data_IF_779811178036
#
_entry.id   IF_779811178036
#
_cell.length_a   1.000
_cell.length_b   1.000
_cell.length_c   1.000
_cell.angle_alpha   90.00
_cell.angle_beta   90.00
_cell.angle_gamma   90.00
#
_symmetry.space_group_name_H-M   'P 1'
#
loop_
_entity.id
_entity.type
_entity.pdbx_description
1 polymer ?
#
# COMPACT_ATOMS: atom_id res chain seq x y z
N UNK A 1 22.09 88.39 10.59
CA UNK A 1 21.37 88.97 11.75
C UNK A 1 19.96 89.10 11.48
N UNK A 2 18.82 88.75 11.65
CA UNK A 2 17.48 89.36 11.66
C UNK A 2 16.58 87.74 10.80
N UNK A 3 15.58 86.55 11.31
CA UNK A 3 15.19 86.00 11.36
C UNK A 3 14.29 85.55 9.98
N UNK A 4 14.57 84.70 9.51
CA UNK A 4 13.41 83.49 9.02
C UNK A 4 12.78 83.08 10.16
N UNK A 5 11.68 83.65 10.26
CA UNK A 5 10.82 82.00 11.28
C UNK A 5 9.93 81.44 10.27
N UNK A 6 9.89 80.54 9.79
CA UNK A 6 9.01 80.02 8.76
C UNK A 6 7.86 79.89 9.86
N UNK A 7 6.55 79.92 8.89
CA UNK A 7 5.27 79.20 9.57
C UNK A 7 4.90 77.93 9.42
N UNK A 8 5.51 76.68 10.45
CA UNK A 8 5.50 75.88 10.49
C UNK A 8 4.05 75.73 11.32
N UNK A 9 2.83 75.71 10.77
CA UNK A 9 1.95 75.17 11.34
C UNK A 9 1.98 73.50 11.98
N UNK A 10 2.45 73.63 12.91
CA UNK A 10 2.73 72.56 13.77
C UNK A 10 1.42 71.63 14.07
N UNK A 11 1.54 70.26 12.15
CA UNK A 11 0.88 69.35 12.86
C UNK A 11 0.90 68.80 14.06
N UNK A 12 0.47 69.17 15.32
CA UNK A 12 0.19 68.47 16.99
C UNK A 12 -0.57 66.69 16.34
N UNK A 13 0.31 65.53 16.04
CA UNK A 13 -0.46 64.22 16.43
C UNK A 13 -1.30 64.30 17.46
N UNK A 14 -1.95 64.02 17.26
CA UNK A 14 -3.51 64.09 18.07
C UNK A 14 -3.37 63.44 19.48
N UNK A 15 -2.08 62.58 19.33
CA UNK A 15 -1.82 61.51 20.54
C UNK A 15 -0.72 62.49 21.34
N UNK A 16 -0.34 63.67 21.09
CA UNK A 16 0.17 64.16 21.53
C UNK A 16 -0.28 65.42 22.29
N UNK A 17 -1.96 65.82 21.91
CA UNK A 17 -2.26 66.57 22.73
C UNK A 17 -3.01 65.77 23.63
N UNK A 18 -3.62 64.62 23.55
CA UNK A 18 -4.22 63.75 24.51
C UNK A 18 -3.34 63.24 25.58
N UNK A 19 -2.21 62.93 25.23
CA UNK A 19 -1.33 62.10 26.44
C UNK A 19 0.12 63.03 26.83
N UNK A 20 0.32 63.89 26.55
CA UNK A 20 0.96 64.83 26.51
C UNK A 20 2.82 64.37 26.23
N UNK A 21 3.92 65.36 26.47
CA UNK A 21 5.40 64.80 26.40
C UNK A 21 5.20 64.10 27.79
N UNK A 22 5.72 62.67 27.52
CA UNK A 22 6.36 61.61 28.16
C UNK A 22 5.69 61.08 29.21
N UNK A 23 4.16 60.75 28.46
CA UNK A 23 3.42 59.36 29.45
C UNK A 23 3.44 60.25 31.31
N UNK A 24 3.52 61.57 31.22
CA UNK A 24 3.23 61.81 32.95
C UNK A 24 1.74 61.46 32.90
N UNK A 25 1.12 60.60 33.44
CA UNK A 25 -0.09 60.14 33.83
C UNK A 25 -1.01 61.55 34.21
N UNK A 26 -1.78 62.39 33.40
CA UNK A 26 -2.94 63.03 33.34
C UNK A 26 -3.72 62.48 34.06
N UNK A 27 -4.22 61.99 35.54
CA UNK A 27 -4.95 60.80 35.78
C UNK A 27 -6.37 61.59 35.59
N UNK A 28 -7.17 62.27 34.92
CA UNK A 28 -8.38 62.58 34.09
C UNK A 28 -8.65 61.92 33.28
N UNK A 29 -8.38 61.27 32.26
CA UNK A 29 -8.75 60.07 31.37
C UNK A 29 -9.17 58.57 32.04
N UNK A 30 -9.92 58.04 32.71
CA UNK A 30 -10.42 56.76 32.69
C UNK A 30 -11.51 56.55 32.58
N UNK A 31 -11.82 56.37 31.21
CA UNK A 31 -13.39 55.61 30.90
C UNK A 31 -13.54 54.35 31.90
N UNK A 32 -14.52 55.22 31.99
CA UNK A 32 -15.17 53.95 33.45
C UNK A 32 -15.75 52.69 33.05
N UNK A 33 -15.88 52.03 31.73
CA UNK A 33 -16.31 51.27 30.97
C UNK A 33 -15.90 50.24 30.31
N UNK A 34 -14.65 50.40 30.34
CA UNK A 34 -13.53 49.91 29.74
C UNK A 34 -13.34 48.19 30.35
N UNK A 35 -13.34 47.45 29.59
CA UNK A 35 -12.83 46.19 30.41
C UNK A 35 -12.10 44.93 28.90
N UNK A 36 -11.39 44.54 29.67
CA UNK A 36 -10.33 43.62 28.50
C UNK A 36 -11.38 42.90 28.00
N UNK A 37 -11.38 42.44 26.67
CA UNK A 37 -12.16 42.09 25.74
C UNK A 37 -12.52 40.22 26.36
N UNK A 38 -11.68 39.60 26.85
CA UNK A 38 -11.39 38.49 26.90
C UNK A 38 -11.88 38.11 28.52
N UNK A 39 -11.84 38.99 29.70
CA UNK A 39 -11.69 38.44 31.13
C UNK A 39 -11.83 37.65 31.40
N UNK A 40 -13.31 37.32 30.82
CA UNK A 40 -13.91 36.36 31.53
C UNK A 40 -13.32 34.59 31.15
N UNK A 41 -12.37 34.85 30.14
CA UNK A 41 -12.34 33.25 29.42
C UNK A 41 -10.37 33.21 29.66
N UNK A 42 -10.00 31.94 30.09
CA UNK A 42 -8.88 31.28 30.34
C UNK A 42 -8.32 31.72 29.31
N UNK A 43 -6.84 31.89 29.61
CA UNK A 43 -5.42 31.95 28.40
C UNK A 43 -5.64 30.89 27.42
N UNK A 44 -5.82 29.74 28.43
CA UNK A 44 -5.33 27.89 27.40
C UNK A 44 -6.92 27.20 28.17
N UNK A 45 -6.83 26.17 27.32
CA UNK A 45 -7.45 25.38 27.95
C UNK A 45 -6.68 23.58 27.32
N UNK A 46 -7.12 22.54 28.09
CA UNK A 46 -6.30 21.47 27.62
C UNK A 46 -5.80 20.61 26.40
N UNK A 47 -6.78 21.47 25.51
CA UNK A 47 -6.67 20.97 23.64
C UNK A 47 -5.75 22.64 23.25
N UNK A 48 -5.34 23.09 23.79
CA UNK A 48 -4.59 24.52 23.14
C UNK A 48 -3.47 24.06 22.59
N UNK A 49 -2.53 23.37 23.74
CA UNK A 49 -1.22 22.77 23.52
C UNK A 49 -1.26 21.77 21.88
N UNK A 50 -2.57 20.81 22.35
CA UNK A 50 -2.49 20.21 21.07
C UNK A 50 -3.00 20.68 19.78
N UNK A 51 -3.67 21.68 19.57
CA UNK A 51 -4.04 22.48 18.61
C UNK A 51 -3.11 23.00 17.97
N UNK A 52 -2.16 23.66 18.83
CA UNK A 52 -0.67 24.31 18.12
C UNK A 52 0.08 22.95 17.46
N UNK A 53 0.25 21.49 18.42
CA UNK A 53 0.88 20.65 17.63
C UNK A 53 0.06 20.61 16.24
N UNK A 54 -1.14 20.81 15.96
CA UNK A 54 -1.61 20.66 15.15
C UNK A 54 -1.53 21.09 13.74
N UNK A 55 -1.49 22.35 14.40
CA UNK A 55 -0.85 23.77 13.25
C UNK A 55 0.46 23.19 12.79
N UNK A 56 1.53 22.91 12.96
CA UNK A 56 2.71 22.76 12.63
C UNK A 56 2.69 21.07 11.96
N UNK A 57 1.50 20.18 12.40
CA UNK A 57 1.70 18.91 11.19
C UNK A 57 1.65 18.93 9.66
N UNK A 58 2.14 17.70 9.16
CA UNK A 58 2.00 17.52 7.72
C UNK A 58 0.75 17.58 7.30
N UNK A 59 0.13 17.93 6.10
CA UNK A 59 -0.48 17.79 5.52
C UNK A 59 -0.68 15.54 5.28
N UNK A 60 -2.08 15.08 5.85
CA UNK A 60 -2.81 15.76 5.60
C UNK A 60 -3.29 16.22 7.24
N UNK A 61 -2.98 16.43 8.14
CA UNK A 61 -3.12 16.82 9.58
C UNK A 61 -3.37 18.12 10.32
N UNK A 62 -2.89 18.54 9.50
CA UNK A 62 -3.13 20.08 9.28
C UNK A 62 -4.31 20.61 9.00
N UNK A 63 -5.04 20.46 8.56
CA UNK A 63 -6.73 20.43 8.18
C UNK A 63 -7.75 19.94 8.81
N UNK A 64 -9.03 20.38 9.35
CA UNK A 64 -10.19 19.99 9.87
C UNK A 64 -10.68 19.57 9.16
N UNK A 65 -11.00 19.75 7.76
CA UNK A 65 -11.66 19.11 6.90
C UNK A 65 -10.99 19.09 5.49
N UNK A 66 -11.51 17.92 4.59
CA UNK A 66 -10.65 17.79 3.08
C UNK A 66 -11.32 17.03 2.43
N UNK A 67 -11.55 16.81 0.86
CA UNK A 67 -12.18 15.73 0.08
C UNK A 67 -11.24 14.48 0.31
N UNK A 68 -12.48 13.53 0.15
CA UNK A 68 -12.05 12.23 -0.45
C UNK A 68 -11.22 12.16 -0.74
N UNK A 69 -10.23 10.80 -0.59
CA UNK A 69 -8.85 10.64 -1.89
C UNK A 69 -9.17 8.94 -1.93
N UNK A 70 -8.41 8.60 -3.47
CA UNK A 70 -8.91 7.20 -3.49
C UNK A 70 -7.71 6.18 -2.63
N UNK A 71 -7.70 5.60 -2.40
CA UNK A 71 -6.66 4.60 -1.40
C UNK A 71 -5.01 4.67 -2.43
N UNK A 72 -5.35 4.15 -3.64
CA UNK A 72 -3.78 4.50 -4.45
C UNK A 72 -3.14 5.69 -4.93
N UNK A 73 -4.06 7.14 -4.73
CA UNK A 73 -3.86 8.10 -4.46
C UNK A 73 -2.59 9.06 -3.44
N UNK A 74 -2.74 8.42 -1.93
CA UNK A 74 -1.99 8.18 -0.87
C UNK A 74 -0.92 7.46 -0.92
N UNK A 75 0.12 8.02 -0.71
CA UNK A 75 1.82 8.09 -1.31
C UNK A 75 2.42 7.94 0.22
N UNK A 76 2.15 6.59 1.03
CA UNK A 76 2.91 6.57 2.50
C UNK A 76 3.76 7.12 2.45
N UNK A 77 4.76 5.97 1.80
CA UNK A 77 6.42 6.20 1.56
C UNK A 77 7.08 7.55 0.91
N UNK A 78 6.32 8.12 0.45
CA UNK A 78 6.74 9.23 -0.50
C UNK A 78 7.79 10.41 0.82
N UNK A 79 7.52 10.68 1.59
CA UNK A 79 8.47 11.50 2.46
C UNK A 79 8.94 10.99 2.74
N UNK A 80 9.37 9.64 3.04
CA UNK A 80 10.37 9.03 3.28
C UNK A 80 11.88 9.18 2.34
N UNK A 81 11.52 9.36 0.92
CA UNK A 81 12.57 9.64 -0.21
C UNK A 81 12.81 10.49 -0.65
N UNK A 82 11.99 11.24 -0.51
CA UNK A 82 12.22 13.05 -0.07
C UNK A 82 13.42 13.85 0.20
N UNK A 83 13.04 13.07 1.90
CA UNK A 83 14.19 13.70 3.14
C UNK A 83 16.23 13.17 2.55
N UNK A 84 16.73 13.75 2.77
CA UNK A 84 17.91 13.52 2.81
C UNK A 84 18.82 12.16 3.80
N UNK A 85 19.63 11.16 2.76
CA UNK A 85 19.62 9.87 2.99
C UNK A 85 20.63 9.87 4.21
N UNK A 86 20.20 9.24 5.08
CA UNK A 86 21.54 9.13 6.20
C UNK A 86 22.62 8.65 5.92
N UNK A 87 24.12 8.61 6.13
CA UNK A 87 25.09 8.32 5.66
C UNK A 87 25.48 7.17 6.26
N UNK A 88 24.80 6.72 7.42
CA UNK A 88 25.52 5.23 7.67
C UNK A 88 24.89 3.64 7.22
N UNK A 89 23.87 4.07 5.99
CA UNK A 89 23.33 2.97 5.42
C UNK A 89 23.97 1.92 4.43
N UNK A 90 23.37 0.86 3.96
CA UNK A 90 24.29 0.10 2.93
C UNK A 90 24.20 1.41 1.83
N UNK A 91 24.83 0.81 0.55
CA UNK A 91 24.77 1.64 -0.71
C UNK A 91 23.30 1.18 -1.76
N UNK A 92 23.15 -0.16 -1.40
CA UNK A 92 21.76 -0.51 -1.69
C UNK A 92 20.69 0.13 -1.61
N UNK A 93 20.74 0.96 -0.72
CA UNK A 93 19.40 1.93 0.24
C UNK A 93 19.78 2.64 -0.63
N UNK A 94 20.96 3.42 -0.72
CA UNK A 94 21.08 4.57 -1.42
C UNK A 94 21.00 4.86 -3.11
N UNK A 95 21.21 3.54 -3.31
CA UNK A 95 20.88 3.31 -4.93
C UNK A 95 19.40 3.33 -5.26
N UNK A 96 18.45 2.66 -4.14
CA UNK A 96 17.25 2.80 -4.55
C UNK A 96 16.72 3.84 -4.10
N UNK A 97 17.08 4.86 -3.27
CA UNK A 97 16.82 6.71 -3.12
C UNK A 97 16.68 7.34 -4.03
N UNK A 98 17.93 6.64 -4.99
CA UNK A 98 18.08 7.79 -6.09
C UNK A 98 17.01 7.35 -6.95
N UNK A 99 16.94 5.94 -7.65
CA UNK A 99 16.24 5.78 -8.10
C UNK A 99 14.26 6.10 -8.07
N UNK A 100 14.16 6.29 -6.60
CA UNK A 100 12.41 6.84 -6.47
C UNK A 100 12.56 8.26 -6.87
N UNK A 101 13.81 9.13 -6.26
CA UNK A 101 13.95 10.06 -6.20
C UNK A 101 14.20 10.51 -7.96
N UNK A 102 14.75 10.13 -8.74
CA UNK A 102 14.55 10.28 -10.14
C UNK A 102 13.22 10.01 -10.78
N UNK A 103 12.69 8.69 -10.27
CA UNK A 103 11.03 9.19 -10.97
C UNK A 103 10.14 9.88 -10.90
N UNK A 104 10.62 10.58 -9.01
CA UNK A 104 9.26 11.27 -8.70
C UNK A 104 9.84 12.42 -9.63
N UNK A 105 11.02 13.14 -9.48
CA UNK A 105 11.72 14.62 -10.44
C UNK A 105 11.09 14.61 -11.87
N UNK A 106 11.35 13.09 -12.42
CA UNK A 106 11.08 12.74 -13.97
C UNK A 106 9.37 13.21 -13.98
N UNK A 107 8.17 12.43 -13.06
CA UNK A 107 7.16 12.73 -13.19
C UNK A 107 6.38 14.29 -12.76
N UNK A 108 7.07 14.81 -12.23
CA UNK A 108 6.96 16.19 -11.76
C UNK A 108 7.47 17.24 -13.13
N UNK A 109 8.46 16.76 -13.68
CA UNK A 109 8.92 17.82 -14.77
C UNK A 109 8.18 17.75 -16.16
N UNK A 110 7.61 16.29 -16.22
CA UNK A 110 6.51 16.09 -17.03
C UNK A 110 4.91 15.86 -17.23
N UNK A 111 5.06 16.40 -15.94
CA UNK A 111 3.62 16.77 -15.41
C UNK A 111 2.76 17.73 -16.40
N UNK A 112 1.82 17.00 -17.23
CA UNK A 112 1.08 18.15 -18.17
C UNK A 112 -0.68 18.40 -17.57
N UNK A 113 -1.11 19.60 -17.50
CA UNK A 113 -2.27 19.68 -16.89
C UNK A 113 -3.19 19.01 -18.14
N UNK A 114 -4.29 18.14 -17.22
CA UNK A 114 -5.38 17.27 -18.07
C UNK A 114 -5.95 18.16 -18.90
N UNK A 115 -6.24 17.48 -19.85
CA UNK A 115 -6.90 17.91 -21.34
C UNK A 115 -8.57 17.45 -20.70
N UNK A 116 -9.18 18.26 -21.09
CA UNK A 116 -10.51 18.66 -20.71
C UNK A 116 -11.31 17.71 -21.92
N UNK A 117 -11.85 15.94 -21.26
CA UNK A 117 -12.60 15.06 -21.95
C UNK A 117 -13.69 15.13 -21.37
N UNK A 118 -14.73 13.88 -22.48
CA UNK A 118 -16.49 14.10 -22.41
C UNK A 118 -15.69 12.81 -21.22
N UNK A 119 -17.05 12.83 -20.10
CA UNK A 119 -16.59 11.83 -19.06
C UNK A 119 -17.79 10.69 -19.39
N UNK A 120 -16.77 9.47 -20.30
CA UNK A 120 -17.33 8.17 -20.31
C UNK A 120 -17.47 7.39 -19.42
N UNK A 121 -18.48 6.96 -18.31
CA UNK A 121 -18.83 5.64 -17.40
C UNK A 121 -19.15 4.51 -18.04
N UNK A 122 -17.96 3.46 -18.29
CA UNK A 122 -18.02 2.39 -18.83
C UNK A 122 -19.26 1.51 -18.23
N UNK A 123 -19.12 1.86 -16.45
CA UNK A 123 -19.80 0.49 -16.23
C UNK A 123 -21.37 0.98 -15.76
N UNK A 124 -21.18 2.29 -15.89
CA UNK A 124 -22.96 2.98 -16.05
C UNK A 124 -24.12 2.69 -17.64
N UNK A 125 -22.78 2.45 -18.23
CA UNK A 125 -23.40 1.89 -19.81
C UNK A 125 -23.82 0.21 -19.88
N UNK A 126 -22.72 -0.63 -18.92
CA UNK A 126 -23.10 -1.86 -19.15
C UNK A 126 -24.31 -1.63 -17.92
N UNK A 127 -24.23 -1.23 -17.33
CA UNK A 127 -25.36 -1.81 -16.03
C UNK A 127 -27.00 -0.85 -16.79
N UNK A 128 -26.89 -0.31 -17.88
CA UNK A 128 -28.01 0.11 -18.60
C UNK A 128 -28.64 -0.69 -19.57
N UNK A 129 -27.83 -1.65 -19.96
CA UNK A 129 -28.04 -3.12 -20.81
C UNK A 129 -28.46 -3.88 -20.01
N UNK A 130 -29.70 -4.79 -20.20
CA UNK A 130 -30.70 -6.21 -19.78
C UNK A 130 -29.48 -7.20 -19.43
N UNK A 131 -28.09 -7.55 -19.89
CA UNK A 131 -27.55 -8.46 -20.07
C UNK A 131 -26.37 -8.50 -18.91
N UNK A 132 -26.27 -7.33 -17.90
CA UNK A 132 -25.89 -6.92 -16.98
C UNK A 132 -26.97 -6.55 -15.58
N UNK A 133 -26.50 -7.81 -14.63
CA UNK A 133 -27.34 -7.48 -13.13
C UNK A 133 -25.72 -6.67 -12.03
N UNK A 134 -26.24 -6.24 -11.05
CA UNK A 134 -25.73 -5.58 -10.25
C UNK A 134 -25.81 -6.84 -9.04
N UNK A 135 -25.15 -6.97 -8.32
CA UNK A 135 -25.37 -7.82 -7.07
C UNK A 135 -23.72 -7.77 -6.36
N UNK A 136 -24.17 -7.34 -4.53
CA UNK A 136 -22.97 -7.38 -3.42
C UNK A 136 -22.69 -8.48 -3.14
N UNK A 137 -21.28 -8.67 -3.61
CA UNK A 137 -20.61 -9.93 -3.15
C UNK A 137 -18.97 -9.70 -2.26
N UNK A 138 -19.16 -10.38 -1.70
CA UNK A 138 -17.84 -10.29 -0.67
C UNK A 138 -16.57 -10.41 -1.95
N UNK A 139 -15.32 -9.75 -1.31
CA UNK A 139 -14.38 -9.46 -2.34
C UNK A 139 -14.05 -11.16 -2.61
N UNK A 140 -13.83 -11.77 -1.23
CA UNK A 140 -13.17 -13.16 -1.81
C UNK A 140 -14.04 -13.70 -2.72
N UNK A 141 -15.12 -13.57 -2.34
CA UNK A 141 -16.48 -14.22 -3.84
C UNK A 141 -16.30 -13.85 -5.27
N UNK A 142 -15.81 -12.83 -5.36
CA UNK A 142 -15.79 -12.09 -6.21
C UNK A 142 -14.40 -12.76 -7.15
N UNK A 143 -13.39 -12.59 -6.04
CA UNK A 143 -11.77 -12.78 -6.73
C UNK A 143 -11.96 -14.17 -7.11
N UNK A 144 -12.95 -15.61 -6.88
CA UNK A 144 -12.80 -16.47 -6.70
C UNK A 144 -13.80 -16.62 -8.64
N UNK A 145 -14.79 -15.99 -8.40
CA UNK A 145 -15.40 -15.84 -9.53
C UNK A 145 -14.74 -15.76 -11.12
N UNK A 146 -13.70 -14.09 -10.32
CA UNK A 146 -12.72 -13.43 -12.13
C UNK A 146 -11.67 -14.61 -12.02
N UNK A 147 -11.22 -14.96 -11.39
CA UNK A 147 -10.18 -16.43 -11.08
C UNK A 147 -10.86 -17.69 -12.31
N UNK A 148 -11.97 -17.99 -11.97
CA UNK A 148 -13.06 -19.00 -12.73
C UNK A 148 -13.33 -18.74 -13.90
N UNK A 149 -13.44 -17.23 -14.16
CA UNK A 149 -13.98 -16.96 -15.68
C UNK A 149 -12.87 -17.14 -16.26
N UNK A 150 -11.97 -15.70 -16.14
CA UNK A 150 -10.55 -16.08 -16.27
C UNK A 150 -10.26 -17.48 -17.18
N UNK A 151 -9.73 -18.32 -16.19
CA UNK A 151 -9.43 -19.83 -16.75
C UNK A 151 -10.60 -20.22 -17.83
N UNK A 152 -11.55 -19.76 -17.48
CA UNK A 152 -12.78 -20.69 -18.62
C UNK A 152 -13.06 -20.27 -19.95
N UNK A 153 -12.11 -18.37 -20.10
CA UNK A 153 -11.77 -17.86 -21.09
C UNK A 153 -10.77 -18.06 -21.95
N UNK A 154 -9.71 -18.45 -21.14
CA UNK A 154 -7.87 -19.39 -21.41
C UNK A 154 -8.45 -20.44 -22.32
N UNK A 155 -9.44 -20.84 -21.89
CA UNK A 155 -9.84 -22.65 -22.15
C UNK A 155 -10.50 -22.84 -23.35
N UNK A 156 -11.45 -22.17 -23.78
CA UNK A 156 -12.03 -22.15 -24.34
C UNK A 156 -11.25 -20.91 -25.83
N UNK A 157 -10.17 -20.05 -25.82
CA UNK A 157 -9.51 -19.55 -26.34
C UNK A 157 -8.40 -21.16 -27.18
N UNK A 158 -8.08 -21.61 -26.15
CA UNK A 158 -7.10 -22.80 -26.77
C UNK A 158 -8.05 -23.68 -27.21
N UNK A 159 -9.07 -24.45 -27.20
CA UNK A 159 -10.08 -25.20 -27.39
C UNK A 159 -10.17 -24.70 -28.98
N UNK A 160 -10.51 -23.79 -29.07
CA UNK A 160 -10.90 -22.99 -30.34
C UNK A 160 -10.03 -23.05 -31.44
N UNK A 161 -8.84 -22.31 -31.17
CA UNK A 161 -7.50 -22.01 -31.99
C UNK A 161 -6.64 -23.21 -32.31
N UNK A 162 -6.32 -23.83 -31.28
CA UNK A 162 -5.52 -24.99 -30.60
C UNK A 162 -5.27 -26.36 -31.07
N UNK A 163 -6.69 -26.43 -30.92
CA UNK A 163 -7.17 -27.72 -30.51
C UNK A 163 -6.19 -29.65 -30.30
N UNK A 164 -5.70 -28.51 -28.95
CA UNK A 164 -4.87 -29.01 -27.46
C UNK A 164 -5.83 -29.01 -26.93
N UNK A 165 -6.21 -30.34 -26.29
CA UNK A 165 -6.46 -29.95 -24.13
C UNK A 165 -5.57 -29.64 -23.70
N UNK A 166 -5.62 -28.50 -22.82
CA UNK A 166 -5.36 -28.68 -21.52
C UNK A 166 -5.39 -29.55 -20.46
N UNK A 167 -4.32 -29.96 -19.94
CA UNK A 167 -4.01 -30.74 -18.83
C UNK A 167 -5.62 -30.25 -17.73
N UNK A 168 -6.52 -30.81 -16.98
CA UNK A 168 -6.90 -30.79 -16.07
C UNK A 168 -6.63 -29.96 -14.88
N UNK A 169 -5.71 -30.57 -14.69
CA UNK A 169 -4.93 -30.03 -13.97
C UNK A 169 -3.79 -28.36 -13.33
N UNK A 170 -3.89 -27.92 -14.36
CA UNK A 170 -3.25 -26.40 -14.23
C UNK A 170 -4.20 -25.42 -14.35
N UNK A 171 -4.76 -25.20 -12.96
CA UNK A 171 -5.14 -23.83 -12.86
C UNK A 171 -4.59 -22.96 -12.09
N UNK A 172 -3.16 -23.29 -12.36
CA UNK A 172 -2.08 -22.05 -12.23
C UNK A 172 -1.45 -21.36 -13.39
N UNK A 173 -2.80 -21.93 -14.71
CA UNK A 173 -2.40 -20.33 -15.51
C UNK A 173 -0.87 -20.87 -16.88
N UNK A 174 -0.37 -22.23 -15.93
CA UNK A 174 0.59 -22.49 -16.95
C UNK A 174 0.40 -23.18 -18.12
N UNK A 175 0.43 -22.78 -19.03
CA UNK A 175 0.90 -23.55 -20.57
C UNK A 175 1.38 -24.64 -21.02
N UNK A 176 1.34 -25.71 -20.75
CA UNK A 176 2.05 -26.75 -21.00
C UNK A 176 1.73 -27.88 -21.84
N UNK A 177 2.44 -28.58 -23.40
CA UNK A 177 2.15 -29.86 -24.16
C UNK A 177 1.48 -30.79 -23.40
N UNK A 178 0.55 -31.25 -23.68
CA UNK A 178 0.25 -32.80 -22.59
C UNK A 178 0.93 -33.87 -23.27
N UNK A 179 0.59 -33.43 -24.97
CA UNK A 179 1.49 -34.23 -25.48
C UNK A 179 3.02 -34.26 -26.53
N UNK A 180 3.69 -34.51 -27.22
CA UNK A 180 4.56 -34.07 -27.96
C UNK A 180 4.23 -33.23 -29.40
N UNK A 181 4.19 -32.44 -29.46
CA UNK A 181 3.50 -31.87 -30.35
C UNK A 181 4.05 -31.49 -31.50
N UNK A 182 3.47 -31.53 -32.57
CA UNK A 182 4.40 -31.45 -34.23
C UNK A 182 4.54 -30.46 -34.27
N UNK A 183 5.79 -30.38 -35.30
CA UNK A 183 6.06 -28.97 -35.96
C UNK A 183 4.63 -27.89 -36.39
N UNK A 184 4.02 -28.98 -37.16
CA UNK A 184 2.89 -27.66 -37.47
C UNK A 184 1.64 -27.33 -36.57
N UNK A 185 1.50 -28.69 -35.63
CA UNK A 185 1.01 -27.59 -34.35
C UNK A 185 1.54 -27.01 -33.83
N UNK A 186 2.81 -27.56 -33.28
CA UNK A 186 3.29 -26.23 -33.14
C UNK A 186 3.15 -24.52 -33.37
N UNK A 187 3.68 -24.71 -34.66
CA UNK A 187 3.14 -23.47 -35.56
C UNK A 187 1.41 -22.45 -35.28
N UNK A 188 1.01 -23.83 -35.21
CA UNK A 188 -0.75 -23.17 -35.09
C UNK A 188 -1.04 -22.90 -33.52
N UNK A 189 -0.40 -23.72 -32.96
CA UNK A 189 -0.33 -23.45 -31.03
C UNK A 189 0.44 -21.79 -30.46
N UNK A 190 1.13 -21.26 -31.68
CA UNK A 190 1.74 -20.02 -31.32
C UNK A 190 0.86 -18.99 -31.13
N UNK A 191 1.05 -18.45 -29.97
CA UNK A 191 0.07 -17.28 -29.54
C UNK A 191 1.12 -15.97 -29.58
N UNK A 192 0.59 -14.84 -29.29
CA UNK A 192 1.07 -13.98 -29.48
C UNK A 192 1.25 -13.12 -28.54
N UNK A 193 1.78 -12.10 -28.20
CA UNK A 193 1.83 -11.43 -26.88
C UNK A 193 1.31 -11.16 -25.77
N UNK A 194 -0.17 -10.63 -26.45
CA UNK A 194 -1.45 -10.13 -25.76
C UNK A 194 -1.84 -11.47 -25.10
N UNK A 195 -1.86 -12.94 -25.72
CA UNK A 195 -2.57 -13.80 -24.95
C UNK A 195 -1.65 -14.18 -23.71
N UNK A 196 -0.61 -13.97 -23.83
CA UNK A 196 0.66 -14.31 -23.26
C UNK A 196 0.66 -13.20 -21.76
N UNK A 197 0.76 -12.21 -22.29
CA UNK A 197 0.38 -10.86 -21.34
C UNK A 197 -0.75 -11.02 -20.32
N UNK A 198 -1.80 -11.74 -20.74
CA UNK A 198 -2.99 -11.69 -20.00
C UNK A 198 -2.83 -13.17 -19.36
N UNK A 199 -2.46 -14.06 -19.21
CA UNK A 199 -2.47 -15.22 -18.92
C UNK A 199 -1.67 -14.67 -17.42
N UNK A 200 -0.56 -14.21 -17.39
CA UNK A 200 0.56 -13.23 -16.46
C UNK A 200 -0.53 -12.94 -15.87
N UNK A 201 -1.39 -12.20 -16.18
CA UNK A 201 -2.55 -11.29 -15.21
C UNK A 201 -3.36 -11.63 -14.75
N UNK A 202 -4.05 -12.41 -14.98
CA UNK A 202 -4.85 -13.90 -14.54
C UNK A 202 -4.10 -14.50 -13.13
N UNK A 203 -2.75 -15.16 -13.55
CA UNK A 203 -2.16 -15.36 -12.72
C UNK A 203 -1.36 -14.80 -11.53
N UNK A 204 -0.97 -13.31 -11.45
CA UNK A 204 -0.88 -12.64 -10.37
C UNK A 204 -2.17 -12.71 -9.59
N UNK A 205 -3.56 -12.25 -10.61
CA UNK A 205 -4.99 -11.96 -9.76
C UNK A 205 -4.83 -13.68 -8.70
N UNK A 206 -4.84 -14.62 -9.51
CA UNK A 206 -5.07 -15.99 -8.71
C UNK A 206 -3.72 -15.79 -7.62
N UNK A 207 -2.52 -15.61 -7.20
CA UNK A 207 -1.47 -15.07 -6.18
C UNK A 207 -2.43 -14.71 -5.34
N UNK A 208 -3.03 -13.48 -5.42
CA UNK A 208 -3.14 -12.64 -4.56
C UNK A 208 -4.71 -13.47 -3.50
N UNK A 209 -5.37 -14.40 -4.57
CA UNK A 209 -6.80 -14.59 -4.60
C UNK A 209 -6.54 -15.67 -3.78
N UNK A 210 -5.47 -16.80 -3.76
CA UNK A 210 -4.80 -17.64 -3.26
C UNK A 210 -4.59 -17.41 -1.79
N UNK A 211 -3.97 -16.59 -1.73
CA UNK A 211 -3.24 -15.88 -0.31
C UNK A 211 -4.49 -15.46 0.56
N UNK A 212 -5.65 -15.42 0.08
CA UNK A 212 -6.83 -14.77 0.89
C UNK A 212 -7.57 -15.98 1.28
N UNK A 213 -7.39 -17.10 0.27
CA UNK A 213 -8.28 -18.58 0.06
C UNK A 213 -7.68 -18.87 1.38
N UNK A 214 -6.16 -18.96 1.66
CA UNK A 214 -5.30 -19.67 2.73
C UNK A 214 -5.93 -19.13 4.23
N UNK A 215 -5.67 -17.50 4.40
CA UNK A 215 -6.34 -16.81 5.38
C UNK A 215 -7.48 -17.35 6.01
N UNK A 216 -8.48 -17.57 4.91
CA UNK A 216 -9.89 -17.62 5.33
C UNK A 216 -10.42 -19.43 6.08
N UNK A 217 -9.81 -19.80 5.56
CA UNK A 217 -10.04 -21.01 7.11
C UNK A 217 -8.86 -21.12 8.08
N UNK A 218 -8.36 -19.99 8.12
CA UNK A 218 -7.24 -20.24 9.41
C UNK A 218 -6.03 -20.54 9.33
N UNK A 219 -5.69 -20.98 7.75
CA UNK A 219 -4.04 -21.58 7.65
C UNK A 219 -3.31 -21.02 7.80
N UNK A 220 -3.15 -19.41 7.44
CA UNK A 220 -2.42 -18.47 7.63
C UNK A 220 -2.69 -17.09 8.13
N UNK A 221 -1.99 -16.68 9.29
CA UNK A 221 -2.15 -15.45 9.95
C UNK A 221 -2.46 -14.17 9.21
N UNK A 222 -2.86 -12.56 9.66
CA UNK A 222 -3.48 -11.79 9.36
C UNK A 222 -2.10 -11.25 8.95
N UNK A 223 -0.78 -11.36 9.48
CA UNK A 223 0.51 -10.97 9.72
C UNK A 223 1.42 -11.91 8.31
N UNK A 224 1.05 -13.15 8.34
CA UNK A 224 1.55 -13.87 7.21
C UNK A 224 0.74 -13.33 5.68
N UNK A 225 -0.61 -12.88 5.66
CA UNK A 225 -1.51 -12.79 4.72
C UNK A 225 -0.61 -11.64 4.03
N UNK A 226 -0.51 -10.34 5.45
CA UNK A 226 0.12 -9.18 4.70
C UNK A 226 1.32 -9.52 4.24
N UNK A 227 2.11 -10.02 4.91
CA UNK A 227 3.71 -10.43 4.48
C UNK A 227 3.70 -11.28 2.69
N UNK A 228 3.02 -12.29 2.78
CA UNK A 228 2.60 -12.45 1.65
C UNK A 228 2.47 -12.00 0.41
N UNK A 229 1.56 -10.79 0.66
CA UNK A 229 1.03 -9.82 -0.12
C UNK A 229 1.97 -8.96 -0.77
N UNK A 230 2.87 -8.13 0.15
CA UNK A 230 4.59 -7.74 -0.02
C UNK A 230 4.81 -8.12 -1.20
N UNK A 231 5.49 -9.76 -0.75
CA UNK A 231 6.49 -10.77 -1.51
C UNK A 231 6.17 -10.96 -2.61
N UNK A 232 4.56 -10.71 -2.81
CA UNK A 232 3.83 -10.88 -4.34
C UNK A 232 3.74 -9.99 -5.73
N UNK A 233 3.94 -8.70 -4.47
CA UNK A 233 4.25 -7.16 -5.34
C UNK A 233 5.48 -6.82 -5.45
N UNK A 234 6.74 -7.25 -4.65
CA UNK A 234 8.13 -7.54 -4.41
C UNK A 234 8.71 -8.04 -5.84
N UNK A 235 8.10 -9.25 -6.19
CA UNK A 235 8.48 -10.57 -6.90
C UNK A 235 7.52 -10.55 -7.92
N UNK A 236 6.93 -9.70 -8.41
CA UNK A 236 5.97 -10.01 -9.90
C UNK A 236 6.79 -10.20 -10.43
N UNK A 237 7.85 -10.32 -11.34
CA UNK A 237 8.88 -10.52 -11.81
C UNK A 237 8.74 -12.07 -11.86
N UNK A 238 9.91 -12.58 -10.71
CA UNK A 238 9.78 -13.92 -10.77
C UNK A 238 8.68 -14.62 -10.82
N UNK A 239 7.63 -14.16 -10.31
CA UNK A 239 6.34 -15.54 -9.99
C UNK A 239 5.52 -15.64 -11.24
N UNK A 240 5.74 -14.37 -11.98
CA UNK A 240 4.63 -14.59 -13.15
C UNK A 240 5.64 -14.48 -14.49
N UNK A 241 6.84 -14.01 -14.79
CA UNK A 241 7.42 -13.63 -15.83
C UNK A 241 6.61 -12.80 -16.92
N UNK A 242 5.89 -12.22 -16.46
CA UNK A 242 5.24 -11.17 -17.22
C UNK A 242 6.22 -10.34 -17.98
N UNK A 243 7.05 -10.07 -18.10
CA UNK A 243 8.03 -8.83 -18.32
C UNK A 243 9.11 -9.97 -19.80
N UNK A 244 8.69 -10.86 -19.65
CA UNK A 244 8.87 -11.89 -21.10
C UNK A 244 8.00 -10.98 -22.38
N UNK A 245 6.88 -11.09 -21.92
CA UNK A 245 5.93 -10.72 -22.33
C UNK A 245 6.00 -8.89 -23.05
N UNK A 246 5.91 -8.16 -22.05
CA UNK A 246 6.40 -6.57 -21.92
C UNK A 246 7.16 -6.35 -21.34
N UNK A 247 8.50 -6.10 -22.07
CA UNK A 247 9.43 -5.67 -21.15
C UNK A 247 9.71 -4.38 -20.55
N UNK A 248 8.70 -3.34 -20.64
CA UNK A 248 8.61 -2.52 -20.37
C UNK A 248 8.33 -2.43 -18.35
N UNK A 249 7.89 -3.81 -18.42
CA UNK A 249 7.31 -4.05 -17.23
C UNK A 249 8.46 -4.04 -16.34
N UNK A 250 9.55 -3.99 -16.67
CA UNK A 250 10.81 -3.97 -15.81
C UNK A 250 11.05 -2.83 -14.79
N UNK A 251 9.99 -1.55 -15.39
CA UNK A 251 10.34 -0.35 -14.72
C UNK A 251 9.58 -0.65 -13.68
N UNK A 252 8.20 -1.29 -13.71
CA UNK A 252 7.44 -1.11 -12.39
C UNK A 252 7.73 -2.55 -11.41
N UNK A 253 8.60 -3.28 -12.26
CA UNK A 253 9.03 -4.63 -11.07
C UNK A 253 10.59 -4.05 -10.11
N UNK A 254 10.91 -3.06 -10.83
CA UNK A 254 12.41 -2.24 -10.68
C UNK A 254 12.06 -1.36 -8.92
N UNK A 255 11.26 -0.69 -9.49
CA UNK A 255 10.22 0.53 -8.77
C UNK A 255 9.95 -0.40 -7.12
N UNK A 256 8.98 -1.24 -7.61
CA UNK A 256 8.58 -1.94 -6.72
C UNK A 256 9.28 -2.86 -5.32
N UNK A 257 10.86 -3.04 -6.19
CA UNK A 257 11.89 -3.75 -5.22
C UNK A 257 12.68 -2.81 -4.35
N UNK A 258 12.78 -1.03 -5.29
CA UNK A 258 13.18 0.07 -4.91
C UNK A 258 12.35 0.30 -3.33
N UNK A 259 11.40 0.48 -3.79
CA UNK A 259 10.28 0.80 -2.36
C UNK A 259 10.61 -0.18 -1.22
N UNK A 260 10.24 -1.27 -1.26
CA UNK A 260 10.89 -2.53 -0.61
C UNK A 260 11.86 -2.53 0.12
N UNK A 261 13.15 -1.77 -0.64
CA UNK A 261 14.26 -1.33 0.18
C UNK A 261 14.25 -0.27 0.77
N UNK A 262 13.60 0.98 0.54
CA UNK A 262 13.48 2.41 1.55
C UNK A 262 13.01 2.11 2.51
N UNK A 263 12.09 0.67 2.75
CA UNK A 263 10.92 0.98 3.23
C UNK A 263 11.47 0.48 5.01
N UNK A 264 12.55 -0.30 4.58
CA UNK A 264 13.21 -1.31 5.94
C UNK A 264 13.03 -2.77 5.77
N UNK A 265 12.04 -2.76 5.22
CA UNK A 265 11.07 -4.38 4.66
C UNK A 265 12.26 -5.29 4.04
N UNK A 266 13.04 -4.98 3.53
CA UNK A 266 14.00 -5.49 2.78
C UNK A 266 15.31 -6.56 4.09
N UNK A 267 15.57 -5.37 5.30
CA UNK A 267 16.79 -5.71 6.33
C UNK A 267 15.59 -7.14 6.86
N UNK A 268 14.74 -6.47 7.24
CA UNK A 268 13.67 -7.56 7.92
C UNK A 268 13.58 -8.92 6.81
N UNK A 269 13.60 -8.95 5.71
CA UNK A 269 13.15 -10.18 4.70
C UNK A 269 14.49 -11.53 4.58
N UNK A 270 15.33 -10.05 4.72
CA UNK A 270 16.93 -10.95 4.77
C UNK A 270 17.15 -11.25 6.08
N UNK A 271 17.36 -10.22 7.25
CA UNK A 271 17.03 -11.71 8.42
C UNK A 271 16.20 -13.10 8.50
N UNK A 272 15.08 -12.69 8.05
CA UNK A 272 13.72 -13.64 8.46
C UNK A 272 14.60 -14.95 7.11
N UNK A 273 14.99 -14.63 6.12
CA UNK A 273 15.69 -15.66 5.38
C UNK A 273 16.86 -16.25 6.42
N UNK A 274 18.05 -15.40 6.59
CA UNK A 274 18.88 -15.81 7.33
C UNK A 274 18.48 -16.76 8.54
N UNK A 275 17.41 -16.66 8.97
CA UNK A 275 16.77 -17.46 10.47
C UNK A 275 16.11 -18.83 9.64
N UNK A 276 15.20 -18.62 8.67
CA UNK A 276 14.89 -19.76 7.77
C UNK A 276 16.25 -20.82 7.38
N UNK A 277 17.59 -20.09 6.69
CA UNK A 277 19.21 -21.21 6.42
C UNK A 277 19.29 -21.50 7.63
N UNK A 278 19.75 -20.36 8.49
CA UNK A 278 20.47 -21.04 9.73
C UNK A 278 19.56 -21.69 11.30
N UNK A 279 18.45 -21.27 11.39
CA UNK A 279 17.52 -22.03 11.85
C UNK A 279 17.31 -21.32 13.31
N UNK A 280 16.76 -21.56 14.15
CA UNK A 280 16.41 -20.89 15.59
C UNK A 280 17.35 -20.55 16.44
N UNK A 281 18.11 -19.49 16.41
CA UNK A 281 18.78 -19.18 17.62
C UNK A 281 18.47 -19.83 18.65
N UNK A 282 18.35 -21.18 19.22
CA UNK A 282 17.73 -21.59 20.50
C UNK A 282 18.17 -23.07 20.26
N UNK A 283 18.97 -23.28 21.19
CA UNK A 283 20.10 -24.64 21.82
C UNK A 283 18.33 -25.90 21.73
N UNK A 284 19.32 -27.17 21.02
CA UNK A 284 17.78 -27.81 21.46
C UNK A 284 17.39 -28.26 22.11
N UNK A 285 18.19 -28.39 23.47
CA UNK A 285 17.82 -28.46 24.79
C UNK A 285 16.98 -27.59 25.29
N UNK A 286 16.68 -26.02 24.99
CA UNK A 286 16.06 -25.15 25.41
C UNK A 286 14.90 -25.37 24.47
N UNK A 287 14.95 -25.42 23.52
CA UNK A 287 13.40 -26.09 22.33
C UNK A 287 13.09 -27.47 22.66
N UNK A 288 13.23 -28.14 23.44
CA UNK A 288 12.60 -28.76 24.44
C UNK A 288 11.95 -28.25 25.12
N UNK A 289 12.70 -27.79 26.56
CA UNK A 289 12.29 -27.44 27.57
C UNK A 289 10.58 -26.61 27.22
N UNK A 290 10.81 -25.56 26.25
CA UNK A 290 10.00 -24.94 25.62
C UNK A 290 8.70 -25.28 25.06
N UNK A 291 8.97 -26.81 24.54
CA UNK A 291 8.16 -27.60 24.10
C UNK A 291 7.52 -28.55 25.07
N UNK A 292 8.31 -28.67 25.92
CA UNK A 292 7.27 -29.76 27.15
C UNK A 292 6.69 -28.79 28.14
N UNK A 293 7.26 -27.49 28.26
CA UNK A 293 6.28 -26.05 29.20
C UNK A 293 4.94 -26.12 28.24
N UNK A 294 4.79 -26.19 27.28
CA UNK A 294 3.65 -25.46 26.53
C UNK A 294 2.79 -26.55 26.14
N UNK A 295 3.53 -27.91 25.99
CA UNK A 295 2.61 -28.80 26.09
C UNK A 295 1.46 -29.31 27.55
N UNK A 296 2.61 -29.03 28.46
CA UNK A 296 1.57 -28.83 29.61
C UNK A 296 0.79 -28.23 30.18
N UNK A 297 1.08 -26.91 29.65
CA UNK A 297 0.37 -25.91 30.14
C UNK A 297 -0.75 -26.01 28.95
N UNK A 298 -0.88 -26.56 27.86
CA UNK A 298 -2.20 -26.53 26.78
C UNK A 298 -2.85 -28.12 27.35
N UNK A 299 -2.54 -29.04 27.98
CA UNK A 299 -3.08 -30.18 28.54
C UNK A 299 -3.52 -29.71 29.76
N UNK A 300 -3.12 -29.06 30.86
CA UNK A 300 -3.53 -28.07 31.88
C UNK A 300 -5.10 -27.22 31.45
N UNK A 301 -5.04 -26.85 30.32
CA UNK A 301 -6.19 -25.76 29.77
C UNK A 301 -7.43 -26.38 29.11
N UNK A 302 -6.81 -28.70 29.51
CA UNK A 302 -7.83 -29.17 28.16
C UNK A 302 -8.17 -28.23 26.62
N UNK A 303 -7.20 -27.91 26.03
CA UNK A 303 -6.96 -27.38 24.81
C UNK A 303 -7.13 -28.26 23.84
N UNK A 304 -8.57 -28.10 22.53
CA UNK A 304 -8.49 -29.63 21.90
C UNK A 304 -7.90 -28.31 20.59
N UNK A 305 -6.65 -29.03 19.76
CA UNK A 305 -6.68 -28.13 18.79
C UNK A 305 -7.79 -28.57 17.94
N UNK A 306 -7.47 -27.32 16.99
CA UNK A 306 -9.02 -26.85 15.95
C UNK A 306 -8.73 -27.85 14.85
N UNK A 307 -9.47 -29.03 14.41
CA UNK A 307 -9.26 -29.84 13.44
C UNK A 307 -8.68 -29.17 11.89
N UNK A 308 -8.35 -29.46 11.03
CA UNK A 308 -7.86 -28.75 10.26
C UNK A 308 -8.83 -28.73 8.77
N UNK A 309 -8.91 -27.89 8.69
CA UNK A 309 -10.25 -27.42 7.56
C UNK A 309 -10.03 -28.30 5.98
N UNK A 310 -8.84 -29.07 5.92
CA UNK A 310 -9.38 -30.01 4.69
C UNK A 310 -10.02 -31.66 4.97
N UNK A 311 -10.27 -31.52 6.40
CA UNK A 311 -11.62 -32.38 7.13
C UNK A 311 -12.85 -32.01 6.40
N UNK A 312 -13.05 -30.93 6.62
CA UNK A 312 -14.77 -30.21 6.15
C UNK A 312 -14.68 -30.06 4.42
N UNK A 313 -14.14 -30.12 3.62
CA UNK A 313 -14.43 -29.91 2.07
C UNK A 313 -14.68 -28.87 2.09
N UNK A 314 -14.19 -27.88 3.10
CA UNK A 314 -14.72 -26.12 2.71
C UNK A 314 -14.58 -25.79 1.34
N UNK A 315 -13.17 -26.23 0.29
CA UNK A 315 -13.47 -25.58 -0.75
C UNK A 315 -13.50 -26.94 -1.83
N UNK A 316 -13.86 -26.66 -3.10
CA UNK A 316 -13.95 -27.59 -4.40
C UNK A 316 -12.65 -27.90 -4.74
N UNK A 317 -12.25 -29.01 -5.20
CA UNK A 317 -10.97 -29.15 -5.19
C UNK A 317 -9.92 -28.72 -6.60
N UNK A 318 -10.32 -27.64 -7.43
CA UNK A 318 -9.67 -26.83 -8.35
C UNK A 318 -9.24 -25.44 -7.37
N UNK A 319 -9.72 -24.97 -6.08
CA UNK A 319 -9.12 -24.24 -4.89
C UNK A 319 -7.73 -25.16 -4.50
N UNK A 320 -6.98 -25.72 -4.92
CA UNK A 320 -5.71 -25.93 -4.18
C UNK A 320 -5.22 -24.77 -4.51
N UNK A 321 -4.00 -23.94 -3.32
CA UNK A 321 -3.32 -23.19 -3.39
C UNK A 321 -2.02 -23.59 -4.06
N UNK A 322 -1.23 -22.78 -4.67
CA UNK A 322 -0.60 -23.02 -5.81
C UNK A 322 0.39 -23.20 -4.89
N UNK A 323 1.41 -24.82 -6.02
CA UNK A 323 2.80 -24.98 -5.27
C UNK A 323 3.83 -24.39 -4.80
N UNK A 324 3.58 -22.78 -5.54
CA UNK A 324 4.85 -21.64 -5.48
C UNK A 324 4.41 -20.67 -4.79
N UNK A 325 3.38 -20.90 -4.10
CA UNK A 325 3.61 -19.90 -2.88
C UNK A 325 4.60 -19.87 -1.65
N UNK A 326 5.14 -18.43 -1.52
CA UNK A 326 6.09 -18.05 -0.99
C UNK A 326 6.22 -18.98 0.50
N UNK A 327 6.54 -19.85 1.24
CA UNK A 327 6.74 -20.07 2.45
C UNK A 327 6.17 -19.37 2.89
N UNK A 328 5.35 -18.95 4.36
CA UNK A 328 4.96 -18.33 5.20
C UNK A 328 6.21 -18.01 6.22
N UNK A 329 6.15 -16.66 6.08
CA UNK A 329 7.43 -16.50 6.98
C UNK A 329 7.18 -15.90 8.07
N UNK A 330 8.00 -16.65 9.27
CA UNK A 330 8.05 -16.19 10.30
C UNK A 330 7.76 -15.44 11.08
N UNK A 331 7.24 -14.32 10.84
CA UNK A 331 6.97 -12.81 11.87
C UNK A 331 7.13 -13.10 12.63
N UNK A 332 6.32 -14.29 13.74
CA UNK A 332 5.51 -14.04 14.88
C UNK A 332 5.75 -15.69 15.81
N UNK A 333 6.92 -16.32 15.78
CA UNK A 333 6.78 -17.56 16.83
C UNK A 333 7.29 -17.16 17.59
N UNK A 334 7.29 -16.23 18.28
CA UNK A 334 7.65 -15.33 19.06
C UNK A 334 6.22 -14.47 19.70
N UNK A 335 4.96 -14.99 20.11
CA UNK A 335 4.25 -14.70 21.39
C UNK A 335 3.85 -15.69 21.85
#
# INVERSE_FOLDING_TARGET
MLQAKEHTSLLVLHEGDIFGPNGIDNKDFDPKDWCLFLQTKNLENDLTADGIVLWWAAEPYNRRSGRMRRAQDIPLVRNWYLEHFSPNQPVKFGVSYQKLLKCYVLNELHTRPEKAMLKKNLFRQLKSTKLFQMMRLDWFGAGLQVRRQGCNVVNLFIRRNVELELSPSDYNMNLKPVKTVTTKEHKKSRSGNAFHLCCEILRLTKLLVDARVQFRPGYVDAFQLADTSQYIFAHIGALTGMYQYKHKLMRQALLARALVVVSGLLAEQERQNAYLKDGPYINAEEAVAIRTTTVHWLESRKFSPIPSPDKYGLFPAWVKPTDAEPPPLLVYKWC
#
